data_IF_301625933148
#
_entry.id   IF_301625933148
#
_cell.length_a   1.000
_cell.length_b   1.000
_cell.length_c   1.000
_cell.angle_alpha   90.00
_cell.angle_beta   90.00
_cell.angle_gamma   90.00
#
_symmetry.space_group_name_H-M   'P 1'
#
loop_
_entity.id
_entity.type
_entity.pdbx_description
1 polymer ?
#
# COMPACT_ATOMS: atom_id res chain seq x y z
N UNK A 1 3.88 -1.54 1.28
CA UNK A 1 4.68 -1.08 0.84
C UNK A 1 4.40 0.75 1.45
N UNK A 2 4.70 1.43 1.18
CA UNK A 2 5.03 2.60 1.37
C UNK A 2 3.24 3.24 -0.28
N UNK A 3 2.51 4.19 0.94
CA UNK A 3 1.50 4.54 -0.10
C UNK A 3 1.42 5.20 -1.60
N UNK A 4 3.03 5.53 -1.45
CA UNK A 4 2.89 5.77 -3.16
C UNK A 4 2.87 5.13 -3.85
N UNK A 5 3.88 4.00 -3.38
CA UNK A 5 3.62 2.99 -4.06
C UNK A 5 3.13 1.96 -4.50
N UNK A 6 1.49 1.75 -3.81
CA UNK A 6 0.18 1.77 -3.68
C UNK A 6 -0.38 2.62 -4.95
N UNK A 7 -0.30 3.61 -5.13
CA UNK A 7 -0.58 4.58 -5.69
C UNK A 7 0.39 4.15 -7.40
N UNK A 8 0.97 4.50 -7.35
CA UNK A 8 1.77 4.19 -8.37
C UNK A 8 1.44 2.75 -9.34
N UNK A 9 1.23 0.87 -8.69
CA UNK A 9 -0.07 0.34 -8.80
C UNK A 9 -0.93 1.01 -9.38
N UNK A 10 -2.03 1.46 -8.92
CA UNK A 10 -3.65 1.85 -8.78
C UNK A 10 -3.15 2.67 -10.30
N UNK A 11 -2.17 3.23 -10.23
CA UNK A 11 -2.10 3.85 -11.69
C UNK A 11 -1.80 2.96 -12.73
N UNK A 12 -1.48 2.31 -12.50
CA UNK A 12 -0.95 1.39 -13.68
C UNK A 12 -1.73 0.35 -13.92
N UNK A 13 -2.25 -0.18 -13.50
CA UNK A 13 -3.64 -1.18 -13.47
C UNK A 13 -4.56 -0.10 -13.99
N UNK A 14 -5.05 0.67 -13.52
CA UNK A 14 -6.33 1.67 -13.99
C UNK A 14 -5.99 2.09 -15.40
N UNK A 15 -4.53 2.30 -15.67
CA UNK A 15 -4.44 3.00 -16.65
C UNK A 15 -4.74 1.84 -17.82
N UNK A 16 -4.13 0.10 -17.77
CA UNK A 16 -4.33 -0.64 -18.77
C UNK A 16 -5.65 -0.97 -18.72
N UNK A 17 -6.72 -1.03 -17.80
CA UNK A 17 -8.07 -0.86 -17.80
C UNK A 17 -8.50 0.27 -18.71
N UNK A 18 -8.41 1.21 -18.30
CA UNK A 18 -8.83 2.80 -18.94
C UNK A 18 -9.11 2.33 -20.53
N UNK A 19 -7.63 1.77 -20.98
CA UNK A 19 -7.66 1.60 -22.67
C UNK A 19 -8.76 0.44 -23.23
N UNK A 20 -9.44 -0.22 -22.22
CA UNK A 20 -10.32 -1.44 -22.54
C UNK A 20 -11.63 -0.85 -22.39
N UNK A 21 -11.28 -0.32 -21.32
CA UNK A 21 -13.00 0.13 -20.66
C UNK A 21 -13.45 1.80 -21.18
N UNK A 22 -12.72 2.41 -21.21
CA UNK A 22 -12.78 3.97 -21.64
C UNK A 22 -13.48 5.19 -19.69
N UNK A 23 -12.67 4.68 -19.14
CA UNK A 23 -12.99 5.33 -18.19
C UNK A 23 -13.34 6.58 -17.83
N UNK A 24 -14.11 7.10 -17.72
CA UNK A 24 -14.35 8.59 -16.90
C UNK A 24 -13.27 8.90 -15.93
N UNK A 25 -13.43 10.64 -15.62
CA UNK A 25 -12.24 10.96 -14.69
C UNK A 25 -12.89 10.19 -12.99
N UNK A 26 -13.90 9.99 -13.12
CA UNK A 26 -14.70 10.16 -11.27
C UNK A 26 -14.25 8.28 -11.44
N UNK A 27 -14.27 7.57 -12.54
CA UNK A 27 -14.26 6.33 -12.27
C UNK A 27 -12.49 6.04 -12.18
N UNK A 28 -11.68 6.53 -13.46
CA UNK A 28 -10.02 6.30 -12.67
C UNK A 28 -9.76 6.97 -11.29
N UNK A 29 -10.09 7.85 -10.94
CA UNK A 29 -9.68 8.31 -9.46
C UNK A 29 -10.93 7.48 -8.81
N UNK A 30 -11.89 6.52 -8.71
CA UNK A 30 -12.23 5.82 -8.10
C UNK A 30 -11.30 4.38 -7.74
N UNK A 31 -10.94 4.02 -9.08
CA UNK A 31 -10.18 2.92 -8.99
C UNK A 31 -8.65 3.13 -8.30
N UNK A 32 -7.73 3.92 -8.58
CA UNK A 32 -6.82 4.93 -8.66
C UNK A 32 -6.74 5.04 -6.52
N UNK A 33 -8.38 5.67 -6.38
CA UNK A 33 -7.96 5.69 -4.84
C UNK A 33 -8.39 4.25 -3.85
N UNK A 34 -9.15 3.74 -4.43
CA UNK A 34 -9.95 2.26 -3.83
C UNK A 34 -8.12 1.61 -3.89
N UNK A 35 -6.96 1.51 -4.44
CA UNK A 35 -5.94 0.75 -4.70
C UNK A 35 -4.65 1.36 -3.53
N UNK A 36 -4.83 2.04 -2.61
CA UNK A 36 -4.24 2.73 -1.63
C UNK A 36 -5.00 3.44 -0.05
N UNK A 37 -6.28 3.06 -0.30
CA UNK A 37 -7.52 4.20 1.13
C UNK A 37 -7.43 2.97 2.13
N UNK A 38 -6.98 2.03 2.04
CA UNK A 38 -6.83 0.90 3.04
C UNK A 38 -5.93 1.08 3.96
N UNK A 39 -4.75 1.85 3.30
CA UNK A 39 -3.50 2.40 4.50
C UNK A 39 -3.99 3.53 5.30
N UNK A 40 -4.70 4.08 4.99
CA UNK A 40 -5.11 5.18 5.97
C UNK A 40 -6.20 4.66 7.08
N UNK A 41 -6.26 3.20 7.01
CA UNK A 41 -6.90 2.36 8.32
C UNK A 41 -5.72 2.31 9.74
N UNK A 42 -4.30 3.00 8.99
CA UNK A 42 -3.75 3.46 10.39
C UNK A 42 -4.01 4.31 11.34
N UNK A 43 -4.96 5.40 10.57
CA UNK A 43 -5.52 5.86 11.82
C UNK A 43 -6.67 5.53 13.13
N UNK A 44 -6.60 4.04 12.55
CA UNK A 44 -7.46 3.02 13.46
C UNK A 44 -6.59 1.98 13.97
N UNK A 45 -5.56 2.61 13.81
CA UNK A 45 -4.58 1.13 14.35
C UNK A 45 -4.78 1.08 15.94
N UNK A 46 -5.54 2.06 16.91
CA UNK A 46 -5.66 1.60 18.25
C UNK A 46 -6.40 0.75 18.39
N UNK A 47 -7.48 0.48 17.56
CA UNK A 47 -8.69 -0.69 17.68
C UNK A 47 -8.13 -1.89 17.07
N UNK A 48 -6.91 -1.82 16.12
CA UNK A 48 -5.98 -3.20 15.89
C UNK A 48 -5.61 -4.33 16.84
N UNK A 49 -5.62 -5.18 16.66
CA UNK A 49 -4.41 -6.59 17.81
C UNK A 49 -2.78 -5.37 17.76
N UNK A 50 -2.43 -5.59 18.57
CA UNK A 50 -1.31 -5.08 18.95
C UNK A 50 -0.70 -3.83 17.96
N UNK A 51 -1.99 -3.16 17.90
CA UNK A 51 -1.72 -1.73 17.57
C UNK A 51 -1.12 -1.50 16.24
N UNK A 52 -1.35 -3.11 15.71
CA UNK A 52 -1.23 -3.01 14.05
C UNK A 52 -2.32 -3.24 12.99
N UNK A 53 -2.28 -1.57 12.24
CA UNK A 53 -3.78 -1.38 11.20
C UNK A 53 -3.94 -2.60 10.55
N UNK A 54 -2.97 -3.34 9.91
CA UNK A 54 -2.91 -4.82 9.18
C UNK A 54 -3.41 -5.41 9.92
N UNK A 55 -3.97 -5.78 10.94
CA UNK A 55 -4.76 -6.72 11.81
C UNK A 55 -6.60 -5.91 11.72
N UNK A 56 -6.87 -4.74 10.91
CA UNK A 56 -8.04 -4.68 10.99
C UNK A 56 -8.70 -5.48 9.76
N UNK A 57 -9.84 -5.21 9.62
CA UNK A 57 -10.51 -5.82 8.44
C UNK A 57 -10.47 -4.98 7.01
N UNK A 58 -10.43 -3.96 7.26
CA UNK A 58 -10.06 -3.29 5.96
C UNK A 58 -8.71 -3.41 5.08
N UNK A 59 -7.65 -3.78 5.98
CA UNK A 59 -6.30 -4.94 5.72
C UNK A 59 -6.71 -5.50 5.23
N UNK A 60 -7.73 -6.41 4.67
CA UNK A 60 -7.93 -7.55 4.39
C UNK A 60 -8.17 -7.62 2.60
N UNK A 61 -8.30 -8.97 2.60
CA UNK A 61 -9.06 -9.35 0.82
C UNK A 61 -10.16 -8.89 1.08
N UNK A 62 -10.69 -9.13 2.01
CA UNK A 62 -12.55 -9.26 1.91
C UNK A 62 -13.62 -7.95 0.88
N UNK A 63 -12.82 -7.02 2.04
CA UNK A 63 -13.44 -5.72 1.09
C UNK A 63 -13.33 -5.51 -0.59
N UNK A 64 -11.62 -5.97 -0.92
CA UNK A 64 -11.37 -6.15 -2.11
C UNK A 64 -12.52 -7.45 -2.80
N UNK A 65 -12.57 -8.05 -2.28
CA UNK A 65 -13.94 -9.26 -2.95
C UNK A 65 -15.36 -8.89 -2.62
N UNK A 66 -15.57 -7.96 -1.98
CA UNK A 66 -17.06 -7.74 -2.21
C UNK A 66 -17.06 -6.58 -3.02
N UNK A 67 -16.01 -5.91 -3.15
CA UNK A 67 -16.51 -4.40 -4.07
C UNK A 67 -16.32 -5.01 -5.50
N UNK A 68 -15.91 -6.21 -5.68
CA UNK A 68 -15.68 -7.03 -7.06
C UNK A 68 -17.38 -7.58 -7.25
N UNK A 69 -17.64 -8.55 -6.22
CA UNK A 69 -18.84 -9.20 -6.29
C UNK A 69 -20.25 -7.91 -6.88
N UNK A 70 -19.82 -6.68 -5.82
CA UNK A 70 -20.84 -5.42 -6.25
C UNK A 70 -20.43 -5.15 -7.64
N UNK A 71 -19.48 -5.12 -8.31
CA UNK A 71 -19.21 -4.48 -9.61
C UNK A 71 -19.66 -5.26 -10.24
N UNK A 72 -19.47 -6.82 -10.25
CA UNK A 72 -20.01 -7.52 -11.28
C UNK A 72 -22.12 -7.53 -11.33
N UNK A 73 -22.28 -7.87 -10.60
CA UNK A 73 -23.80 -7.26 -10.14
C UNK A 73 -24.64 -5.82 -10.58
N UNK A 74 -23.96 -5.09 -10.58
CA UNK A 74 -24.06 -3.63 -11.34
C UNK A 74 -23.50 -3.56 -13.08
N UNK A 75 -22.81 -4.58 -13.26
CA UNK A 75 -22.17 -4.52 -14.21
C UNK A 75 -21.53 -3.02 -14.52
N UNK A 76 -20.76 -2.98 -13.57
CA UNK A 76 -19.55 -1.29 -13.67
C UNK A 76 -18.31 -1.78 -13.51
N UNK A 77 -17.71 -1.78 -14.54
CA UNK A 77 -16.08 -2.42 -14.64
C UNK A 77 -15.42 -1.45 -13.86
N UNK A 78 -15.55 -0.07 -13.87
CA UNK A 78 -15.07 0.90 -12.64
C UNK A 78 -14.80 0.28 -11.68
N UNK A 79 -16.77 -0.31 -10.66
CA UNK A 79 -16.20 -0.99 -9.48
C UNK A 79 -15.12 -2.29 -9.46
N UNK A 80 -15.80 -3.70 -10.39
CA UNK A 80 -15.12 -4.15 -10.75
C UNK A 80 -13.25 -4.01 -10.44
N UNK A 81 -13.03 -3.00 -11.45
CA UNK A 81 -11.62 -2.98 -11.50
C UNK A 81 -10.99 -2.41 -10.14
N UNK A 82 -11.95 -1.73 -9.24
CA UNK A 82 -11.72 -1.26 -7.94
C UNK A 82 -11.06 -2.19 -7.02
N UNK A 83 -12.09 -3.22 -6.68
CA UNK A 83 -11.52 -4.29 -5.99
C UNK A 83 -10.73 -5.21 -6.37
N UNK A 84 -10.54 -5.31 -7.45
CA UNK A 84 -9.28 -5.94 -8.01
C UNK A 84 -7.82 -4.38 -7.73
N UNK A 85 -8.34 -3.49 -7.96
CA UNK A 85 -6.83 -2.70 -6.89
C UNK A 85 -6.84 -2.89 -5.97
N UNK A 86 -7.58 -2.68 -4.94
CA UNK A 86 -7.95 -3.03 -3.39
C UNK A 86 -6.81 -4.22 -3.10
N UNK A 87 -7.51 -5.43 -4.14
CA UNK A 87 -6.73 -6.78 -3.73
C UNK A 87 -5.15 -6.99 -3.86
N UNK A 88 -5.00 -6.46 -4.96
CA UNK A 88 -3.59 -5.90 -5.57
C UNK A 88 -2.97 -5.55 -4.55
N UNK A 89 -3.50 -4.50 -3.80
CA UNK A 89 -2.39 -3.69 -2.10
C UNK A 89 -2.54 -5.08 -1.69
N UNK A 90 -3.44 -5.74 -0.93
CA UNK A 90 -3.36 -6.46 0.01
C UNK A 90 -2.56 -7.67 -0.69
N UNK A 91 -2.44 -7.95 -1.53
CA UNK A 91 -1.52 -8.99 -2.05
C UNK A 91 0.05 -8.19 -1.96
N UNK A 92 0.10 -7.12 -2.31
CA UNK A 92 1.52 -6.91 -2.50
C UNK A 92 2.04 -6.65 -1.14
N UNK A 93 1.16 -6.28 -0.31
CA UNK A 93 1.61 -6.35 1.57
C UNK A 93 1.79 -7.79 2.37
N UNK A 94 1.26 -8.65 1.50
CA UNK A 94 2.35 -10.04 1.67
C UNK A 94 3.50 -9.93 1.66
N UNK A 95 3.71 -9.79 0.55
CA UNK A 95 5.19 -9.57 0.75
C UNK A 95 5.87 -8.96 1.52
N UNK A 96 6.17 -7.80 2.36
CA UNK A 96 6.77 -6.89 2.99
C UNK A 96 6.86 -6.61 4.24
N UNK A 97 5.73 -6.92 5.20
CA UNK A 97 5.45 -7.11 6.44
C UNK A 97 4.31 -7.84 6.79
N UNK A 98 3.67 -8.95 6.05
CA UNK A 98 2.47 -9.33 5.69
C UNK A 98 1.34 -9.29 6.09
N UNK A 99 0.13 -9.53 6.04
CA UNK A 99 -1.29 -8.79 6.23
C UNK A 99 -2.40 -9.95 6.87
N UNK A 100 -3.18 -9.71 7.76
CA UNK A 100 -4.15 -10.42 7.81
C UNK A 100 -5.02 -10.96 6.86
N UNK A 101 -4.28 -11.45 5.99
CA UNK A 101 -5.12 -11.45 4.65
C UNK A 101 -6.50 -12.01 4.12
N UNK A 102 -6.89 -12.89 5.25
CA UNK A 102 -8.36 -13.56 5.48
C UNK A 102 -9.14 -12.86 6.48
N UNK A 103 -8.88 -11.95 7.48
CA UNK A 103 -9.05 -11.86 8.45
C UNK A 103 -9.23 -12.57 9.82
N UNK A 104 -9.70 -13.47 9.69
CA UNK A 104 -10.34 -14.80 10.46
C UNK A 104 -9.21 -15.30 11.41
N UNK A 105 -8.05 -15.40 10.80
CA UNK A 105 -7.33 -16.39 11.79
C UNK A 105 -5.90 -15.38 12.49
N UNK A 106 -6.37 -14.18 12.46
CA UNK A 106 -5.97 -12.96 13.71
C UNK A 106 -4.57 -12.97 13.56
N UNK A 107 -3.81 -13.42 12.49
CA UNK A 107 -2.32 -13.45 12.44
C UNK A 107 -1.95 -13.03 11.24
N UNK A 108 -0.94 -12.32 10.97
CA UNK A 108 -0.43 -11.78 9.93
C UNK A 108 0.53 -12.81 9.40
N UNK A 109 -0.17 -13.13 7.74
CA UNK A 109 0.20 -14.02 6.66
C UNK A 109 1.67 -13.29 5.54
N UNK A 110 2.20 -13.89 4.69
CA UNK A 110 3.02 -13.67 4.34
C UNK A 110 4.27 -13.87 3.84
N UNK A 111 5.08 -13.40 2.99
CA UNK A 111 6.45 -13.59 3.26
C UNK A 111 7.34 -12.97 3.80
N UNK A 112 6.87 -12.06 4.60
CA UNK A 112 7.19 -10.46 5.53
C UNK A 112 8.67 -10.33 5.38
N UNK A 113 9.14 -10.13 4.03
CA UNK A 113 10.78 -10.20 3.11
C UNK A 113 11.44 -9.11 4.12
N UNK A 114 11.10 -8.14 4.90
CA UNK A 114 11.81 -6.65 5.07
C UNK A 114 12.46 -7.34 6.85
N UNK A 115 11.53 -8.58 7.46
CA UNK A 115 11.80 -8.90 8.95
C UNK A 115 12.03 -10.37 9.54
N UNK A 116 13.07 -10.61 9.99
CA UNK A 116 13.57 -12.13 10.53
C UNK A 116 12.61 -12.49 10.75
N UNK A 117 12.71 -14.15 10.93
CA UNK A 117 11.76 -15.03 11.69
C UNK A 117 11.88 -14.60 13.40
N UNK A 118 13.49 -14.49 13.62
CA UNK A 118 14.12 -14.55 14.98
C UNK A 118 13.49 -12.75 15.11
N UNK A 119 13.64 -11.87 14.63
CA UNK A 119 12.85 -10.52 14.86
C UNK A 119 11.48 -10.47 14.99
N UNK A 120 10.89 -11.11 14.36
CA UNK A 120 9.45 -11.14 14.40
C UNK A 120 8.64 -11.92 15.88
N UNK A 121 9.16 -12.81 15.87
CA UNK A 121 8.80 -13.67 17.28
C UNK A 121 9.39 -12.62 18.56
N UNK A 122 10.36 -12.18 18.36
CA UNK A 122 11.57 -11.41 19.62
C UNK A 122 10.99 -9.66 19.49
N UNK A 123 10.10 -9.66 18.60
CA UNK A 123 9.72 -7.98 17.99
C UNK A 123 9.64 -6.95 19.45
N UNK A 124 8.87 -7.36 20.45
CA UNK A 124 9.08 -6.26 21.08
C UNK A 124 10.59 -5.77 21.82
N UNK A 125 11.71 -6.90 21.70
CA UNK A 125 12.69 -6.53 22.36
C UNK A 125 13.43 -5.64 21.50
N UNK A 126 13.39 -6.16 20.19
CA UNK A 126 14.05 -4.93 18.77
C UNK A 126 13.34 -3.99 18.67
N UNK A 127 11.80 -3.78 19.39
CA UNK A 127 11.45 -1.95 19.30
C UNK A 127 11.65 -1.35 20.72
N UNK A 128 12.20 -2.46 21.18
CA UNK A 128 12.82 -1.36 22.87
C UNK A 128 13.91 -0.61 22.64
N UNK A 129 14.87 -1.12 21.09
CA UNK A 129 16.05 -0.49 21.26
C UNK A 129 15.86 0.71 20.38
N UNK A 130 14.56 1.02 20.17
CA UNK A 130 14.59 2.34 19.03
C UNK A 130 13.77 2.90 20.07
N UNK A 131 14.24 4.73 19.94
CA UNK A 131 13.31 5.38 21.02
C UNK A 131 11.72 5.74 20.50
N UNK A 132 11.41 5.48 19.17
CA UNK A 132 10.11 5.33 18.66
C UNK A 132 10.00 3.55 18.02
N UNK A 133 8.65 3.20 18.24
CA UNK A 133 8.94 1.72 17.50
C UNK A 133 8.64 1.92 16.37
N UNK A 134 8.25 2.73 15.59
CA UNK A 134 8.10 2.83 14.24
C UNK A 134 9.30 3.13 13.46
N UNK A 135 10.41 3.80 14.25
CA UNK A 135 12.06 3.72 13.64
C UNK A 135 12.65 2.57 12.80
N UNK A 136 11.96 1.89 13.73
CA UNK A 136 12.73 -0.22 13.73
C UNK A 136 11.76 -0.33 12.28
N UNK A 137 10.97 -0.35 11.77
CA UNK A 137 9.96 -0.57 10.10
C UNK A 137 10.82 0.20 9.30
N UNK A 138 10.62 1.97 9.48
CA UNK A 138 11.21 2.48 8.68
C UNK A 138 12.71 2.41 8.16
N UNK A 139 13.44 2.10 9.38
CA UNK A 139 15.10 1.98 9.35
C UNK A 139 14.99 0.63 8.20
N UNK A 140 14.80 -0.85 8.45
CA UNK A 140 14.55 -2.10 7.96
C UNK A 140 14.05 -1.37 6.23
N UNK A 141 12.69 -0.68 6.06
CA UNK A 141 12.42 -0.56 4.60
C UNK A 141 13.56 0.52 3.90
N UNK A 142 14.30 1.73 4.67
CA UNK A 142 14.79 2.08 3.84
C UNK A 142 16.47 1.85 3.68
N UNK A 143 17.13 1.11 4.58
CA UNK A 143 18.16 0.28 4.28
C UNK A 143 17.81 -1.39 3.19
N UNK A 144 16.99 -2.16 2.54
CA UNK A 144 16.15 -2.61 1.69
C UNK A 144 16.56 -1.86 0.49
N UNK A 145 18.00 -2.13 -0.40
CA UNK A 145 18.14 -1.77 -1.69
C UNK A 145 16.84 -2.08 -2.44
N UNK A 146 16.57 -3.74 -2.05
CA UNK A 146 15.26 -4.05 -2.87
C UNK A 146 14.69 -3.40 -3.25
N UNK A 147 13.42 -3.55 -2.31
CA UNK A 147 12.50 -2.23 -1.87
C UNK A 147 12.47 -0.95 -2.29
N UNK A 148 13.59 -0.33 -2.24
CA UNK A 148 13.52 1.08 -2.82
C UNK A 148 13.75 0.32 -4.57
N UNK A 149 14.89 -0.11 -4.69
CA UNK A 149 14.78 -0.22 -6.16
C UNK A 149 13.11 -0.99 -7.08
N UNK A 150 12.47 -1.72 -6.09
CA UNK A 150 11.04 -1.81 -6.62
C UNK A 150 9.82 -0.45 -6.59
N UNK A 151 10.41 0.27 -5.55
CA UNK A 151 9.47 1.72 -5.70
C UNK A 151 9.81 2.34 -7.35
N UNK A 152 10.88 2.63 -6.93
CA UNK A 152 11.83 2.89 -8.11
C UNK A 152 11.51 2.46 -9.76
N UNK A 153 11.63 1.27 -9.79
CA UNK A 153 10.68 0.89 -10.62
C UNK A 153 9.31 1.06 -11.06
N UNK A 154 8.19 0.79 -10.37
CA UNK A 154 7.11 1.13 -9.70
C UNK A 154 6.83 2.87 -10.28
N UNK A 155 7.63 3.56 -10.13
CA UNK A 155 7.89 5.23 -10.54
C UNK A 155 7.87 5.13 -12.02
N UNK A 156 8.64 4.38 -12.67
CA UNK A 156 9.15 4.65 -14.21
C UNK A 156 7.95 3.70 -14.90
N UNK A 157 7.22 2.86 -14.34
CA UNK A 157 6.08 1.67 -14.98
C UNK A 157 4.92 2.82 -14.88
N UNK A 158 4.42 3.06 -13.69
CA UNK A 158 3.87 4.30 -13.49
C UNK A 158 3.59 5.32 -14.88
N UNK A 159 4.65 5.87 -14.81
CA UNK A 159 4.62 6.92 -16.04
C UNK A 159 4.71 6.66 -17.25
N UNK A 160 5.47 5.40 -17.83
CA UNK A 160 5.07 4.64 -19.07
C UNK A 160 3.86 4.49 -18.94
N UNK A 161 3.19 3.58 -18.26
CA UNK A 161 2.09 3.07 -18.66
C UNK A 161 0.75 4.29 -18.66
N UNK A 162 0.84 5.48 -18.02
CA UNK A 162 -0.12 6.38 -18.07
C UNK A 162 -0.17 7.33 -19.26
N UNK A 163 1.25 7.23 -19.83
CA UNK A 163 1.52 8.07 -21.16
C UNK A 163 0.91 7.35 -22.43
N UNK A 164 1.10 5.79 -22.00
CA UNK A 164 0.79 5.08 -23.34
C UNK A 164 -0.97 5.21 -23.18
N UNK A 165 -1.45 4.80 -21.85
CA UNK A 165 -2.92 3.82 -22.07
C UNK A 165 -3.45 5.16 -21.48
N UNK A 166 -3.40 6.37 -20.76
CA UNK A 166 -4.30 7.13 -20.48
C UNK A 166 -3.57 8.89 -20.22
N UNK A 167 -3.23 9.13 -21.12
CA UNK A 167 -2.59 10.53 -21.41
C UNK A 167 -3.07 11.33 -20.42
N UNK A 168 -4.37 11.71 -21.12
CA UNK A 168 -5.58 12.48 -20.50
C UNK A 168 -5.99 13.10 -19.12
N UNK A 169 -4.97 11.78 -18.05
CA UNK A 169 -5.20 11.63 -16.60
C UNK A 169 -3.82 11.93 -16.70
N UNK A 170 -2.71 12.15 -17.18
CA UNK A 170 -1.36 12.14 -16.64
C UNK A 170 -0.98 13.53 -15.26
N UNK A 171 -1.86 14.32 -15.04
CA UNK A 171 -1.87 15.38 -13.73
C UNK A 171 -2.09 14.80 -12.49
N UNK A 172 -3.04 13.42 -12.62
CA UNK A 172 -3.25 12.78 -11.49
C UNK A 172 -1.83 12.22 -10.82
N UNK A 173 -0.71 11.64 -11.88
CA UNK A 173 0.37 11.29 -11.40
C UNK A 173 0.97 12.45 -10.48
N UNK A 174 0.94 13.11 -10.06
CA UNK A 174 1.63 14.53 -9.53
C UNK A 174 0.91 13.97 -7.52
N UNK A 175 -0.06 13.19 -7.89
CA UNK A 175 -0.55 13.13 -6.71
C UNK A 175 0.38 12.09 -5.54
N UNK A 176 1.27 11.24 -6.82
CA UNK A 176 2.63 10.37 -6.45
C UNK A 176 3.47 11.50 -5.29
N UNK A 177 3.51 12.36 -5.72
CA UNK A 177 5.32 13.11 -4.75
C UNK A 177 4.73 13.40 -3.74
N UNK A 178 3.17 14.54 -3.53
CA UNK A 178 2.61 13.90 -2.27
C UNK A 178 2.66 12.94 -1.31
N UNK A 179 2.24 11.52 -1.27
CA UNK A 179 2.88 10.39 -1.11
C UNK A 179 4.24 10.35 -0.35
N UNK A 180 4.84 10.44 -1.61
CA UNK A 180 6.40 10.23 -1.52
C UNK A 180 6.98 11.39 -0.46
N UNK A 181 6.54 12.44 -0.42
CA UNK A 181 7.05 13.04 0.20
C UNK A 181 6.79 13.38 1.70
N UNK A 182 5.26 12.58 2.33
CA UNK A 182 4.91 11.74 3.33
C UNK A 182 5.73 11.46 3.97
N UNK A 183 6.39 9.76 3.21
CA UNK A 183 7.72 9.15 4.19
C UNK A 183 8.73 9.37 3.92
N UNK A 184 9.21 10.27 3.41
CA UNK A 184 10.51 11.00 3.30
C UNK A 184 10.65 11.91 4.40
N UNK A 185 9.66 12.78 4.47
CA UNK A 185 9.85 13.26 6.08
C UNK A 185 9.41 12.70 6.77
N UNK A 186 8.90 12.10 7.29
CA UNK A 186 8.55 10.85 8.63
C UNK A 186 9.71 10.35 8.73
N UNK A 187 10.43 9.68 7.57
CA UNK A 187 12.39 8.80 7.82
C UNK A 187 13.10 10.10 8.27
N UNK A 188 13.17 10.78 7.87
CA UNK A 188 13.88 12.21 8.11
C UNK A 188 13.75 12.32 9.93
N UNK A 189 12.39 12.80 9.67
CA UNK A 189 12.10 12.86 10.96
C UNK A 189 12.35 12.21 12.21
N UNK A 190 12.06 10.67 12.19
CA UNK A 190 12.27 9.76 12.86
C UNK A 190 13.79 9.64 12.65
N UNK A 191 14.69 9.34 11.97
CA UNK A 191 16.33 9.51 11.71
C UNK A 191 16.72 10.85 12.82
N UNK A 192 16.22 11.83 12.83
CA UNK A 192 16.47 12.58 13.60
C UNK A 192 16.16 12.38 15.07
N UNK A 193 15.27 12.04 15.53
CA UNK A 193 14.66 11.47 16.92
C UNK A 193 15.51 10.52 17.68
N UNK A 194 16.15 9.67 16.64
CA UNK A 194 17.01 8.55 17.18
C UNK A 194 18.22 9.07 17.17
N UNK A 195 18.44 10.11 16.22
CA UNK A 195 20.59 10.81 16.78
C UNK A 195 20.37 11.81 17.85
N UNK A 196 19.22 11.53 18.25
CA UNK A 196 19.70 12.93 19.46
C UNK A 196 19.67 12.07 21.33
N UNK A 197 20.42 12.91 21.63
CA UNK A 197 21.55 11.96 22.64
C UNK A 197 20.24 12.18 23.57
#
# INVERSE_FOLDING_TARGET
MHINSHFAVGIICTSIFHSIFNFTLFEFLLVVLLSFICDFDVFFAKYAVNHNHRMLISHSILPGFLIIIIGIIFIWPALFCSGLAYSLHIIIDTFDWGTNFFYFQKKQIGLKLLISKEEFENLPKYLSEFKRAESFFDLKYYKSKISLSIEAILFILMMIFIIVFALEFILISLFYFIGLYFHVSRHFFLRKVEMTK
#
